data_IF_635770653251
#
_entry.id   IF_635770653251
#
_cell.length_a   1.000
_cell.length_b   1.000
_cell.length_c   1.000
_cell.angle_alpha   90.00
_cell.angle_beta   90.00
_cell.angle_gamma   90.00
#
_symmetry.space_group_name_H-M   'P 1'
#
loop_
_entity.id
_entity.type
_entity.pdbx_description
1 polymer ?
#
# COMPACT_ATOMS: atom_id res chain seq x y z
N UNK A 1 36.86 -14.47 25.75
CA UNK A 1 35.72 -15.89 25.78
C UNK A 1 36.50 -16.78 24.92
N UNK A 2 35.81 -17.84 25.64
CA UNK A 2 35.98 -19.28 25.25
C UNK A 2 35.51 -19.58 23.48
N UNK A 3 36.32 -20.45 23.05
CA UNK A 3 36.29 -20.95 21.58
C UNK A 3 34.69 -22.04 21.79
N UNK A 4 33.57 -21.94 21.52
CA UNK A 4 32.28 -22.94 21.66
C UNK A 4 32.40 -23.87 20.32
N UNK A 5 32.73 -23.44 19.11
CA UNK A 5 32.83 -23.55 18.00
C UNK A 5 33.28 -23.51 17.06
N UNK A 6 33.48 -23.88 15.90
CA UNK A 6 33.40 -23.17 14.44
C UNK A 6 33.18 -23.19 13.42
N UNK A 7 32.57 -22.07 12.32
CA UNK A 7 32.55 -22.42 11.07
C UNK A 7 33.78 -22.00 9.94
N UNK A 8 32.97 -22.30 8.97
CA UNK A 8 33.85 -22.88 7.62
C UNK A 8 32.69 -22.46 6.23
N UNK A 9 33.83 -21.16 5.65
CA UNK A 9 32.88 -20.77 4.57
C UNK A 9 33.91 -21.71 3.04
N UNK A 10 33.15 -22.51 2.42
CA UNK A 10 33.61 -22.37 0.78
C UNK A 10 34.07 -21.47 0.35
N UNK A 11 35.48 -21.77 -0.24
CA UNK A 11 36.27 -20.83 -0.80
C UNK A 11 36.38 -20.43 -2.46
N UNK A 12 36.19 -22.00 -2.74
CA UNK A 12 36.66 -21.99 -4.09
C UNK A 12 35.28 -23.45 -4.82
N UNK A 13 35.30 -23.21 -5.91
CA UNK A 13 34.13 -24.17 -6.83
C UNK A 13 34.12 -25.42 -7.12
N UNK A 14 35.75 -25.83 -6.91
CA UNK A 14 36.40 -27.27 -7.25
C UNK A 14 35.92 -27.98 -5.64
N UNK A 15 35.37 -27.06 -4.53
CA UNK A 15 35.75 -27.57 -3.37
C UNK A 15 35.05 -29.06 -3.17
N UNK A 16 35.25 -30.30 -2.36
CA UNK A 16 34.26 -31.18 -2.73
C UNK A 16 33.49 -31.33 -1.84
N UNK A 17 33.31 -30.00 -1.06
CA UNK A 17 31.64 -30.07 0.01
C UNK A 17 30.76 -28.83 -0.96
N UNK A 18 29.52 -29.70 -0.91
CA UNK A 18 28.80 -28.58 -1.55
C UNK A 18 28.09 -26.90 -0.91
N UNK A 19 27.72 -27.16 0.42
CA UNK A 19 27.86 -26.45 1.06
C UNK A 19 28.58 -25.05 1.45
N UNK A 20 27.77 -24.03 1.02
CA UNK A 20 28.10 -22.69 1.10
C UNK A 20 29.36 -22.48 3.02
N UNK A 21 28.39 -22.92 3.79
CA UNK A 21 29.01 -22.98 4.77
C UNK A 21 29.20 -24.26 5.71
N UNK A 22 30.04 -24.60 6.67
CA UNK A 22 30.19 -25.24 7.36
C UNK A 22 30.09 -25.22 9.15
N UNK A 23 29.05 -25.66 9.71
CA UNK A 23 29.50 -25.34 11.17
C UNK A 23 29.63 -26.84 11.96
N UNK A 24 30.31 -26.26 13.35
CA UNK A 24 30.49 -27.66 14.09
C UNK A 24 29.09 -28.37 14.19
N UNK A 25 28.65 -29.35 14.48
CA UNK A 25 27.56 -30.10 15.51
C UNK A 25 26.73 -29.31 16.45
N UNK A 26 25.76 -29.32 16.62
CA UNK A 26 25.28 -28.89 18.01
C UNK A 26 25.77 -29.63 19.21
N UNK A 27 26.29 -28.90 20.14
CA UNK A 27 26.66 -29.23 21.55
C UNK A 27 25.55 -28.62 22.54
N UNK A 28 26.04 -28.59 23.95
CA UNK A 28 25.36 -27.98 24.86
C UNK A 28 25.86 -26.92 25.19
N UNK A 29 26.91 -26.29 24.70
CA UNK A 29 27.79 -24.93 24.38
C UNK A 29 27.46 -24.45 23.12
N UNK A 30 27.26 -25.06 21.85
CA UNK A 30 27.01 -24.33 20.54
C UNK A 30 25.74 -25.14 20.41
N UNK A 31 24.87 -23.76 20.52
CA UNK A 31 23.57 -23.63 19.80
C UNK A 31 23.45 -23.12 18.93
N UNK A 32 23.02 -23.02 17.24
CA UNK A 32 23.26 -22.24 16.37
C UNK A 32 21.89 -21.75 16.32
N UNK A 33 20.65 -21.81 17.13
CA UNK A 33 19.56 -21.31 17.04
C UNK A 33 19.37 -20.07 18.11
N UNK A 34 20.45 -19.77 19.10
CA UNK A 34 21.01 -18.89 20.40
C UNK A 34 22.35 -18.09 19.94
N UNK A 35 22.84 -18.60 19.34
CA UNK A 35 24.54 -18.05 18.87
C UNK A 35 24.24 -16.93 17.55
N UNK A 36 25.17 -15.43 17.87
CA UNK A 36 25.64 -15.33 16.67
C UNK A 36 26.65 -14.96 16.68
N UNK A 37 27.47 -15.01 15.09
CA UNK A 37 28.15 -14.43 14.97
C UNK A 37 29.19 -13.88 14.94
N UNK A 38 30.40 -13.20 15.92
CA UNK A 38 30.54 -11.99 16.15
C UNK A 38 29.86 -11.06 16.76
N UNK A 39 29.20 -11.77 17.87
CA UNK A 39 28.50 -10.93 19.19
C UNK A 39 29.46 -10.38 20.02
N UNK A 40 30.41 -11.36 20.54
CA UNK A 40 31.53 -11.12 21.26
C UNK A 40 32.61 -9.90 20.93
N UNK A 41 32.73 -9.70 19.70
CA UNK A 41 33.43 -8.76 18.86
C UNK A 41 32.80 -7.41 18.65
N UNK A 42 31.26 -7.50 18.46
CA UNK A 42 30.05 -6.26 18.34
C UNK A 42 29.37 -5.89 19.64
N UNK A 43 29.71 -6.55 20.29
CA UNK A 43 28.86 -6.36 21.80
C UNK A 43 29.34 -4.85 22.63
N UNK A 44 30.43 -4.13 22.68
CA UNK A 44 30.69 -3.06 22.74
C UNK A 44 30.43 -2.09 21.90
N UNK A 45 30.20 -2.39 21.12
CA UNK A 45 30.05 -1.19 19.74
C UNK A 45 28.44 -1.46 19.71
N UNK A 46 27.51 -2.81 19.55
CA UNK A 46 26.16 -2.41 19.67
C UNK A 46 25.36 -1.69 20.93
N UNK A 47 26.57 -2.02 21.99
CA UNK A 47 25.76 -1.27 23.32
C UNK A 47 25.45 0.00 23.12
N UNK A 48 27.09 0.72 22.77
CA UNK A 48 27.56 2.26 22.69
C UNK A 48 26.99 2.92 21.81
N UNK A 49 26.09 2.40 20.42
CA UNK A 49 25.59 2.80 19.39
C UNK A 49 23.81 2.89 19.16
N UNK A 50 23.69 1.85 20.39
CA UNK A 50 22.36 1.03 20.65
C UNK A 50 21.70 0.57 18.81
N UNK A 51 22.74 0.11 18.30
CA UNK A 51 22.68 -0.33 17.12
C UNK A 51 23.04 -1.85 16.97
N UNK A 52 22.42 -2.69 15.69
CA UNK A 52 22.80 -3.99 15.91
C UNK A 52 22.46 -4.34 14.21
N UNK A 53 23.55 -5.04 13.31
CA UNK A 53 23.46 -4.97 12.11
C UNK A 53 23.24 -6.79 11.89
N UNK A 54 22.19 -6.76 11.43
CA UNK A 54 22.38 -8.77 10.67
C UNK A 54 22.45 -8.73 9.95
N UNK A 55 23.32 -9.25 9.46
CA UNK A 55 23.77 -10.29 8.19
C UNK A 55 23.46 -11.89 8.26
N UNK A 56 23.83 -12.24 6.76
CA UNK A 56 23.72 -13.78 6.45
C UNK A 56 24.53 -14.42 6.86
N UNK A 57 25.78 -13.52 6.65
CA UNK A 57 27.74 -15.13 6.69
C UNK A 57 28.32 -14.42 7.49
N UNK A 58 29.23 -14.99 7.87
CA UNK A 58 30.56 -15.00 8.58
C UNK A 58 31.35 -14.13 7.82
N UNK A 59 31.67 -14.12 6.63
CA UNK A 59 31.96 -13.38 5.72
C UNK A 59 32.01 -12.10 6.24
N UNK A 60 30.69 -11.72 5.88
CA UNK A 60 29.83 -10.37 5.85
C UNK A 60 29.78 -9.84 6.80
N UNK A 61 30.01 -10.21 8.35
CA UNK A 61 30.73 -9.56 9.39
C UNK A 61 31.99 -9.28 9.43
N UNK A 62 32.62 -10.00 8.83
CA UNK A 62 34.17 -9.51 8.36
C UNK A 62 34.53 -8.32 7.93
N UNK A 63 33.36 -8.04 6.29
CA UNK A 63 33.57 -7.28 5.45
C UNK A 63 33.14 -5.67 6.75
N UNK A 64 32.08 -6.21 6.83
CA UNK A 64 31.19 -5.07 7.73
C UNK A 64 32.09 -4.32 9.11
N UNK A 65 32.88 -4.78 9.50
CA UNK A 65 33.78 -4.91 10.80
C UNK A 65 34.99 -4.15 10.25
N UNK A 66 35.63 -4.55 9.38
CA UNK A 66 36.77 -3.76 8.64
C UNK A 66 35.86 -2.68 7.44
N UNK A 67 34.87 -2.81 7.41
CA UNK A 67 34.43 -1.22 6.87
C UNK A 67 34.18 0.17 7.92
N UNK A 68 34.50 -0.43 9.41
CA UNK A 68 33.94 0.52 10.49
C UNK A 68 32.49 0.07 10.85
N UNK A 69 31.76 -0.84 10.52
CA UNK A 69 30.47 -1.18 10.78
C UNK A 69 30.39 -2.36 11.96
N UNK A 70 31.31 -1.91 13.20
CA UNK A 70 31.60 -2.94 14.17
C UNK A 70 30.41 -3.30 15.27
N UNK A 71 29.18 -2.98 14.77
CA UNK A 71 27.99 -3.86 15.12
C UNK A 71 27.14 -5.03 14.18
N UNK A 72 27.81 -5.37 13.44
CA UNK A 72 27.31 -6.26 12.67
C UNK A 72 27.62 -7.74 13.48
N UNK A 73 26.40 -8.84 13.40
CA UNK A 73 26.37 -10.08 13.72
C UNK A 73 26.08 -11.05 12.50
N UNK A 74 26.08 -12.21 12.10
CA UNK A 74 25.62 -13.16 11.44
C UNK A 74 24.94 -14.57 13.04
N UNK A 75 23.69 -14.98 12.05
CA UNK A 75 23.42 -16.25 12.77
C UNK A 75 24.44 -17.51 12.01
N UNK A 76 24.72 -18.79 12.73
CA UNK A 76 25.03 -19.55 12.52
C UNK A 76 24.94 -20.96 11.53
N UNK A 77 23.99 -20.54 9.74
CA UNK A 77 23.95 -21.30 9.19
C UNK A 77 22.06 -21.74 9.33
N UNK A 78 21.79 -21.04 10.65
CA UNK A 78 20.24 -21.33 10.66
C UNK A 78 19.57 -19.96 10.44
N UNK A 79 18.10 -20.21 9.88
CA UNK A 79 17.25 -19.04 10.35
C UNK A 79 17.36 -17.71 11.56
N UNK A 80 16.76 -16.75 10.95
CA UNK A 80 16.96 -15.87 11.91
C UNK A 80 15.91 -16.04 13.41
N UNK A 81 15.91 -16.16 14.62
CA UNK A 81 14.73 -16.82 15.55
C UNK A 81 14.85 -15.99 16.79
N UNK A 82 13.82 -16.70 17.41
CA UNK A 82 13.27 -16.12 18.38
C UNK A 82 14.35 -15.41 19.93
N UNK A 83 15.26 -16.93 19.69
CA UNK A 83 16.26 -17.31 20.62
C UNK A 83 17.86 -15.73 20.54
N UNK A 84 17.67 -15.35 18.97
CA UNK A 84 18.51 -14.40 18.71
C UNK A 84 17.99 -12.84 18.75
N UNK A 85 16.15 -13.01 18.50
CA UNK A 85 15.74 -11.44 19.25
C UNK A 85 16.16 -11.51 20.74
N UNK A 86 16.32 -12.56 21.60
CA UNK A 86 16.12 -12.42 22.99
C UNK A 86 17.69 -11.99 23.37
N UNK A 87 18.72 -12.67 22.55
CA UNK A 87 20.27 -12.16 23.01
C UNK A 87 20.38 -10.64 22.20
N UNK A 88 19.51 -10.17 20.93
CA UNK A 88 19.86 -8.92 20.28
C UNK A 88 19.13 -7.76 21.34
N UNK A 89 18.02 -8.07 22.15
CA UNK A 89 17.48 -7.51 23.43
C UNK A 89 18.23 -6.93 24.13
N UNK A 90 19.41 -8.23 24.68
CA UNK A 90 20.14 -8.34 25.74
C UNK A 90 21.09 -7.14 25.38
N UNK A 91 22.01 -7.30 24.20
CA UNK A 91 22.74 -6.84 23.71
C UNK A 91 22.92 -5.14 23.51
N UNK A 92 21.48 -4.67 22.78
CA UNK A 92 21.07 -3.56 22.70
C UNK A 92 20.34 -2.74 24.47
N UNK A 93 20.00 -3.55 25.09
CA UNK A 93 19.25 -3.08 26.29
C UNK A 93 18.59 -2.49 26.39
N UNK A 94 17.22 -3.10 24.94
CA UNK A 94 16.24 -3.37 24.52
C UNK A 94 15.18 -3.19 25.71
N UNK A 95 14.78 -2.36 26.51
CA UNK A 95 14.40 -1.97 27.52
C UNK A 95 13.38 -0.87 27.11
N UNK A 96 11.73 -0.39 28.07
CA UNK A 96 10.78 0.21 27.72
C UNK A 96 11.19 1.63 26.85
N UNK A 97 12.25 2.47 26.66
CA UNK A 97 12.67 3.74 26.56
C UNK A 97 13.70 3.76 25.64
N UNK A 98 14.22 2.48 25.17
CA UNK A 98 15.64 2.47 24.29
C UNK A 98 15.14 2.62 22.77
N UNK A 99 16.42 4.20 22.92
CA UNK A 99 16.27 4.60 21.79
C UNK A 99 16.99 3.81 20.28
N UNK A 100 17.13 2.43 20.39
CA UNK A 100 18.26 1.50 19.26
C UNK A 100 17.61 1.44 18.18
N UNK A 101 18.11 0.75 17.58
CA UNK A 101 17.49 -0.08 16.13
C UNK A 101 18.74 -1.38 15.56
N UNK A 102 17.74 -2.42 14.86
CA UNK A 102 18.32 -3.37 14.74
C UNK A 102 17.88 -3.62 13.24
N UNK A 103 19.16 -3.47 12.35
CA UNK A 103 19.26 -3.49 10.60
C UNK A 103 19.40 -4.45 10.43
N UNK A 104 18.54 -5.12 9.35
CA UNK A 104 18.69 -6.66 8.66
C UNK A 104 19.63 -6.15 7.28
N UNK A 105 20.86 -6.81 6.91
CA UNK A 105 20.94 -7.44 5.33
C UNK A 105 20.33 -8.35 4.56
N UNK A 106 20.11 -7.46 3.45
CA UNK A 106 19.62 -9.10 2.74
C UNK A 106 19.94 -8.56 1.20
N UNK A 107 19.97 -10.35 0.63
CA UNK A 107 20.60 -9.75 -0.69
C UNK A 107 19.44 -9.22 -1.28
N UNK A 108 19.31 -8.33 -2.46
CA UNK A 108 18.48 -7.89 -3.16
C UNK A 108 17.21 -8.60 -4.30
N UNK A 109 17.56 -10.13 -3.86
CA UNK A 109 16.80 -10.78 -5.24
C UNK A 109 15.27 -11.64 -4.26
N UNK A 110 15.17 -12.25 -4.74
CA UNK A 110 13.49 -12.83 -4.54
C UNK A 110 13.23 -13.84 -2.81
N UNK A 111 15.29 -14.37 -2.36
CA UNK A 111 15.22 -14.70 -1.07
C UNK A 111 15.18 -13.58 -0.24
N UNK A 112 16.11 -12.97 -0.63
CA UNK A 112 16.19 -11.95 0.25
C UNK A 112 14.62 -10.85 1.13
N UNK A 113 13.74 -10.52 0.04
CA UNK A 113 12.49 -9.95 0.31
C UNK A 113 12.06 -11.09 1.02
N UNK A 114 11.51 -12.56 0.76
CA UNK A 114 11.10 -13.67 1.66
C UNK A 114 11.69 -13.56 2.93
N UNK A 115 13.16 -13.16 3.42
CA UNK A 115 13.38 -13.05 4.48
C UNK A 115 13.21 -12.35 4.94
N UNK A 116 13.32 -10.86 4.40
CA UNK A 116 12.34 -9.53 4.76
C UNK A 116 10.95 -9.59 5.55
N UNK A 117 10.07 -10.22 4.72
CA UNK A 117 8.89 -10.64 5.04
C UNK A 117 9.03 -11.81 6.21
N UNK A 118 9.74 -12.46 6.36
CA UNK A 118 9.91 -13.65 7.74
C UNK A 118 10.66 -12.92 9.23
N UNK A 119 11.03 -11.33 8.36
CA UNK A 119 11.61 -10.80 9.77
C UNK A 119 10.69 -9.96 10.58
N UNK A 120 9.43 -9.74 9.55
CA UNK A 120 8.51 -8.97 10.17
C UNK A 120 7.92 -9.70 11.38
N UNK A 121 7.84 -11.01 11.46
CA UNK A 121 7.00 -11.79 12.68
C UNK A 121 7.88 -11.29 13.85
N UNK A 122 9.29 -10.94 13.98
CA UNK A 122 10.03 -10.68 15.22
C UNK A 122 9.99 -8.92 15.23
N UNK A 123 9.95 -7.95 14.08
CA UNK A 123 9.52 -6.79 14.49
C UNK A 123 8.82 -6.26 16.16
N UNK A 124 7.72 -6.84 16.03
CA UNK A 124 7.33 -6.55 16.71
C UNK A 124 7.33 -7.16 18.48
N UNK A 125 8.50 -7.81 18.20
CA UNK A 125 9.17 -8.48 19.50
C UNK A 125 10.02 -7.63 20.07
N UNK A 126 11.09 -6.66 18.89
CA UNK A 126 11.59 -5.60 19.39
C UNK A 126 10.97 -4.57 20.33
N UNK A 127 11.67 -3.58 21.29
CA UNK A 127 11.34 -2.27 21.73
C UNK A 127 11.91 -1.28 20.76
N UNK A 128 12.79 -1.72 20.21
CA UNK A 128 13.67 -1.03 19.37
C UNK A 128 12.91 -0.53 17.57
N UNK A 129 13.62 0.39 16.76
CA UNK A 129 12.89 0.30 15.80
C UNK A 129 13.66 -1.21 14.96
N UNK A 130 13.09 -1.49 13.79
CA UNK A 130 13.84 -2.51 12.77
C UNK A 130 13.97 -1.94 11.43
N UNK A 131 14.93 -1.79 10.60
CA UNK A 131 15.02 -1.95 9.58
C UNK A 131 15.93 -2.93 8.56
N UNK A 132 15.80 -2.59 7.52
CA UNK A 132 16.34 -3.45 6.36
C UNK A 132 16.97 -2.36 5.47
N UNK A 133 18.39 -3.01 5.06
CA UNK A 133 19.54 -2.49 3.95
C UNK A 133 19.45 -3.69 3.22
N UNK A 134 19.61 -3.37 1.96
CA UNK A 134 19.50 -3.82 0.50
C UNK A 134 20.33 -3.09 -0.97
N UNK A 135 21.40 -4.24 -0.99
CA UNK A 135 22.00 -3.81 -2.03
C UNK A 135 21.78 -4.06 -3.63
N UNK A 136 21.12 -2.89 -3.94
CA UNK A 136 20.34 -2.89 -5.45
C UNK A 136 21.04 -3.69 -6.87
N UNK A 137 22.11 -4.14 -6.69
CA UNK A 137 22.77 -5.16 -7.29
C UNK A 137 22.73 -6.38 -7.11
N UNK A 138 21.94 -7.01 -5.98
CA UNK A 138 22.12 -8.06 -4.91
C UNK A 138 23.31 -8.75 -4.45
N UNK A 139 23.84 -7.77 -4.54
CA UNK A 139 25.59 -8.31 -3.94
C UNK A 139 25.46 -8.44 -1.98
N UNK A 140 26.31 -9.53 -1.97
CA UNK A 140 26.07 -9.47 -0.11
C UNK A 140 27.32 -8.41 0.58
N UNK A 141 27.49 -8.10 1.75
CA UNK A 141 28.45 -6.94 2.31
C UNK A 141 29.74 -7.47 2.04
N UNK A 142 29.86 -8.85 1.86
CA UNK A 142 31.22 -8.88 1.60
C UNK A 142 31.59 -8.69 -0.28
N UNK A 143 30.89 -8.76 -1.00
CA UNK A 143 31.02 -9.10 -2.36
C UNK A 143 30.77 -6.98 -2.73
N UNK A 144 30.17 -6.51 -2.02
CA UNK A 144 30.27 -4.65 -2.19
C UNK A 144 31.44 -4.40 -1.35
N UNK A 145 31.94 -5.04 -0.17
CA UNK A 145 33.16 -4.62 0.00
C UNK A 145 34.12 -4.32 -1.30
N UNK A 146 34.23 -5.89 -1.73
CA UNK A 146 35.36 -5.88 -2.63
C UNK A 146 34.98 -5.09 -4.29
N UNK A 147 33.88 -5.00 -4.37
CA UNK A 147 33.52 -4.00 -5.27
C UNK A 147 33.87 -3.08 -5.28
N UNK A 148 33.27 -2.13 -4.36
CA UNK A 148 33.45 -0.58 -3.69
C UNK A 148 33.69 -0.51 -3.01
N UNK A 149 34.38 -0.83 -2.22
CA UNK A 149 35.33 -0.53 -0.78
C UNK A 149 34.47 -0.37 0.71
N UNK A 150 35.15 0.12 1.30
CA UNK A 150 34.45 0.12 2.83
C UNK A 150 33.15 1.40 3.09
N UNK A 151 33.78 1.94 1.97
CA UNK A 151 32.54 3.40 1.80
C UNK A 151 31.11 2.40 1.58
N UNK A 152 31.00 1.99 0.58
CA UNK A 152 29.85 1.39 0.07
C UNK A 152 29.54 0.68 1.17
N UNK A 153 30.10 -0.11 1.81
CA UNK A 153 29.06 -1.01 3.52
C UNK A 153 28.60 0.03 4.20
N UNK A 154 29.78 0.78 4.74
CA UNK A 154 28.76 1.81 4.98
C UNK A 154 27.23 2.98 4.86
N UNK A 155 27.45 3.12 3.50
CA UNK A 155 26.40 3.86 2.79
C UNK A 155 25.36 2.84 2.60
N UNK A 156 25.52 1.68 2.31
CA UNK A 156 24.21 0.36 2.41
C UNK A 156 23.82 0.67 3.81
N UNK A 157 24.34 0.60 4.92
CA UNK A 157 23.23 0.40 6.35
C UNK A 157 23.09 1.53 6.59
N UNK A 158 23.71 2.85 6.15
CA UNK A 158 23.41 4.20 6.52
C UNK A 158 21.69 4.45 5.55
N UNK A 159 21.98 3.64 4.28
CA UNK A 159 20.34 3.91 3.57
C UNK A 159 19.71 2.93 3.80
N UNK A 160 19.47 2.54 4.98
CA UNK A 160 18.58 1.35 5.43
C UNK A 160 17.16 2.10 5.78
N UNK A 161 16.28 1.32 5.26
CA UNK A 161 14.68 1.33 5.21
C UNK A 161 13.99 1.12 6.36
N UNK A 162 12.70 1.48 6.73
CA UNK A 162 11.85 0.78 7.68
C UNK A 162 11.57 -0.81 7.03
N UNK A 163 11.79 -1.56 8.23
CA UNK A 163 11.32 -3.45 7.73
C UNK A 163 9.88 -3.54 7.44
N UNK A 164 9.03 -2.46 7.80
CA UNK A 164 7.53 -2.84 7.81
C UNK A 164 7.46 -2.01 6.30
N UNK A 165 8.03 -0.52 5.88
CA UNK A 165 7.34 -0.18 4.70
C UNK A 165 8.36 -1.23 3.34
N UNK A 166 9.02 -2.00 3.69
CA UNK A 166 10.15 -2.29 2.60
C UNK A 166 8.83 -3.75 2.03
N UNK A 167 8.58 -4.18 3.91
CA UNK A 167 7.74 -5.65 3.38
C UNK A 167 5.89 -4.90 2.89
N UNK A 168 5.53 -3.96 2.89
CA UNK A 168 4.00 -3.93 2.23
C UNK A 168 4.32 -3.75 1.20
N UNK A 169 5.61 -2.57 0.57
CA UNK A 169 5.97 -2.35 -0.66
C UNK A 169 6.17 -3.74 -1.79
N UNK A 170 6.78 -4.60 -1.27
CA UNK A 170 7.42 -5.68 -1.51
C UNK A 170 6.23 -6.64 -1.72
N UNK A 171 5.00 -6.66 -0.61
CA UNK A 171 3.99 -7.42 -1.23
C UNK A 171 3.08 -6.83 -2.16
N UNK A 172 2.82 -5.11 -2.38
CA UNK A 172 1.60 -4.54 -3.10
C UNK A 172 2.06 -4.59 -4.23
N UNK A 173 3.52 -4.56 -4.68
CA UNK A 173 3.93 -4.45 -6.02
C UNK A 173 3.84 -6.29 -6.60
N UNK A 174 3.67 -7.02 -6.12
CA UNK A 174 3.01 -8.24 -6.70
C UNK A 174 1.86 -8.15 -7.54
N UNK A 175 1.35 -7.06 -7.34
CA UNK A 175 0.28 -6.70 -7.71
C UNK A 175 0.19 -5.93 -8.99
N UNK A 176 -1.02 -5.99 -10.27
CA UNK A 176 -0.89 -5.13 -10.87
C UNK A 176 -2.14 -3.54 -9.98
N UNK A 177 -1.10 -2.43 -9.89
CA UNK A 177 -1.63 -1.43 -8.84
C UNK A 177 -2.22 -0.31 -9.90
N UNK A 178 -2.32 -0.43 -11.59
CA UNK A 178 -2.82 0.39 -12.35
C UNK A 178 -4.52 -0.30 -12.51
N UNK A 179 -5.11 -1.16 -11.85
CA UNK A 179 -5.52 -2.00 -12.62
C UNK A 179 -6.75 -1.80 -10.53
N UNK A 180 -7.97 -2.13 -11.07
CA UNK A 180 -8.70 -2.49 -9.79
C UNK A 180 -8.89 -2.96 -8.79
N UNK A 181 -9.33 -3.99 -9.46
CA UNK A 181 -8.69 -5.38 -9.01
C UNK A 181 -7.32 -5.66 -8.51
N UNK A 182 -6.73 -5.29 -8.88
CA UNK A 182 -4.97 -5.25 -8.70
C UNK A 182 -4.58 -4.66 -7.08
N UNK A 183 -5.32 -3.44 -7.26
CA UNK A 183 -5.28 -2.66 -5.89
C UNK A 183 -6.14 -3.13 -5.02
N UNK A 184 -7.56 -3.67 -5.33
CA UNK A 184 -7.94 -4.19 -3.94
C UNK A 184 -7.57 -5.63 -3.51
N UNK A 185 -6.78 -6.59 -4.93
CA UNK A 185 -5.79 -7.58 -3.97
C UNK A 185 -4.62 -7.01 -3.38
N UNK A 186 -4.51 -6.09 -3.86
CA UNK A 186 -2.49 -5.69 -3.01
C UNK A 186 -3.36 -5.34 -1.47
N UNK A 187 -4.52 -4.57 -1.37
CA UNK A 187 -4.76 -4.38 -0.18
C UNK A 187 -5.06 -5.39 1.17
N UNK A 188 -6.00 -6.71 0.09
CA UNK A 188 -5.88 -7.80 0.73
C UNK A 188 -4.70 -8.35 1.71
N UNK A 189 -4.23 -8.56 0.80
CA UNK A 189 -2.60 -8.82 0.99
C UNK A 189 -2.11 -8.25 2.09
N UNK A 190 -2.02 -6.62 2.10
CA UNK A 190 -0.97 -5.98 3.13
C UNK A 190 -1.93 -5.65 4.40
N UNK A 191 -3.11 -6.08 4.51
CA UNK A 191 -3.96 -5.76 5.42
C UNK A 191 -3.59 -6.98 6.71
N UNK A 192 -3.25 -8.37 6.50
CA UNK A 192 -2.71 -8.58 7.56
C UNK A 192 -1.40 -8.27 8.47
N UNK A 193 -0.48 -7.78 7.56
CA UNK A 193 1.10 -7.44 7.80
C UNK A 193 0.80 -6.03 9.21
N UNK A 194 -0.24 -5.20 8.31
CA UNK A 194 -1.16 -3.97 9.58
C UNK A 194 -1.40 -4.23 10.46
N UNK A 195 -2.41 -5.32 10.62
CA UNK A 195 -2.84 -5.81 11.79
C UNK A 195 -2.24 -6.36 12.73
N UNK A 196 -0.93 -6.65 12.13
CA UNK A 196 -0.10 -7.28 12.93
C UNK A 196 1.05 -6.42 13.97
N UNK A 197 0.52 -4.83 13.27
CA UNK A 197 1.76 -3.41 14.44
C UNK A 197 0.41 -3.64 15.32
N UNK A 198 0.84 -3.28 16.70
CA UNK A 198 0.38 -3.66 18.15
C UNK A 198 0.25 -2.37 18.32
N UNK A 199 0.90 -1.28 17.65
CA UNK A 199 1.00 0.40 18.27
C UNK A 199 -0.16 0.72 17.35
N UNK A 200 -1.08 1.33 18.05
CA UNK A 200 -2.10 1.85 16.90
C UNK A 200 -2.24 2.95 16.46
N UNK A 201 -1.06 3.60 16.95
CA UNK A 201 -0.62 4.97 16.22
C UNK A 201 -0.10 4.68 15.01
N UNK A 202 1.26 4.07 15.28
CA UNK A 202 1.68 3.29 13.77
C UNK A 202 1.33 2.44 13.09
N UNK A 203 0.45 1.90 13.24
CA UNK A 203 -0.76 0.77 12.30
C UNK A 203 -1.96 2.02 11.59
N UNK A 204 -2.08 3.20 11.99
CA UNK A 204 -3.04 4.18 11.56
C UNK A 204 -1.55 4.92 10.64
N UNK A 205 -0.84 5.23 10.74
CA UNK A 205 0.26 6.30 10.02
C UNK A 205 0.63 5.16 8.61
N UNK A 206 0.58 4.10 8.81
CA UNK A 206 1.22 2.76 8.05
C UNK A 206 -0.62 2.55 7.41
N UNK A 207 -1.38 2.27 7.54
CA UNK A 207 -2.43 2.31 6.86
C UNK A 207 -2.83 3.85 6.19
N UNK A 208 -2.25 5.09 6.61
CA UNK A 208 -2.59 6.30 5.43
C UNK A 208 -1.51 6.43 4.53
N UNK A 209 -0.46 5.69 4.78
CA UNK A 209 0.92 5.48 3.78
C UNK A 209 0.60 4.27 2.58
N UNK A 210 -0.17 2.95 3.25
CA UNK A 210 -0.62 2.35 2.17
C UNK A 210 -1.95 2.90 1.31
N UNK A 211 -2.55 3.59 1.57
CA UNK A 211 -3.74 3.97 1.06
C UNK A 211 -3.60 4.86 -0.30
N UNK A 212 -2.24 6.02 0.51
CA UNK A 212 -1.12 6.86 -0.83
C UNK A 212 -0.71 6.28 -2.17
N UNK A 213 -0.02 4.80 -1.43
CA UNK A 213 0.75 3.82 -2.18
C UNK A 213 -0.27 3.22 -3.25
N UNK A 214 -1.65 2.85 -2.76
CA UNK A 214 -2.44 2.25 -3.44
C UNK A 214 -3.51 3.36 -3.90
N UNK A 215 -3.71 4.80 -4.02
CA UNK A 215 -4.44 5.32 -4.72
C UNK A 215 -5.71 5.38 -3.83
N UNK A 216 -6.13 4.21 -2.82
CA UNK A 216 -6.86 4.93 -2.38
C UNK A 216 -7.39 5.71 -0.91
N UNK A 217 -8.60 5.56 -0.43
CA UNK A 217 -9.35 6.61 0.25
C UNK A 217 -8.61 5.45 1.84
N UNK A 218 -8.03 6.32 3.01
CA UNK A 218 -7.30 5.99 4.36
C UNK A 218 -8.69 4.71 4.54
N UNK A 219 -9.90 5.49 4.75
CA UNK A 219 -11.32 4.71 5.07
C UNK A 219 -11.80 3.45 4.69
N UNK A 220 -10.86 3.45 3.44
CA UNK A 220 -11.08 1.51 2.65
C UNK A 220 -10.13 0.97 3.39
N UNK A 221 -9.12 1.36 3.94
CA UNK A 221 -7.77 0.89 4.11
C UNK A 221 -8.08 0.51 5.70
N UNK A 222 -8.77 1.33 6.45
CA UNK A 222 -9.32 1.50 7.64
C UNK A 222 -10.70 0.00 7.75
N UNK A 223 -11.66 0.45 6.91
CA UNK A 223 -12.52 -0.94 6.68
C UNK A 223 -12.13 -2.25 6.91
N UNK A 224 -11.05 -2.27 5.64
CA UNK A 224 -10.65 -3.64 5.43
C UNK A 224 -10.10 -4.26 6.92
N UNK A 225 -9.10 -3.61 7.54
CA UNK A 225 -8.66 -3.84 8.73
C UNK A 225 -9.46 -4.01 9.89
N UNK A 226 -10.32 -3.13 9.91
CA UNK A 226 -11.49 -3.67 10.95
C UNK A 226 -12.27 -4.73 10.79
N UNK A 227 -12.53 -5.14 9.51
CA UNK A 227 -12.98 -6.46 8.94
C UNK A 227 -12.20 -7.57 9.43
N UNK A 228 -10.87 -7.63 8.63
CA UNK A 228 -10.12 -8.61 9.29
C UNK A 228 -9.49 -8.36 10.64
N UNK A 229 -9.92 -7.64 11.35
CA UNK A 229 -9.64 -7.60 12.83
C UNK A 229 -10.88 -8.60 13.79
N UNK A 230 -12.31 -7.95 12.81
CA UNK A 230 -13.68 -8.96 13.78
C UNK A 230 -13.46 -10.20 13.11
N UNK A 231 -13.31 -10.70 11.74
CA UNK A 231 -13.14 -11.84 11.33
C UNK A 231 -12.04 -12.89 12.51
N UNK A 232 -11.63 -12.51 12.71
CA UNK A 232 -10.18 -12.89 13.93
C UNK A 232 -10.98 -12.87 15.23
N UNK A 233 -11.56 -11.77 15.64
CA UNK A 233 -12.14 -11.93 16.76
C UNK A 233 -13.47 -12.86 16.59
N UNK A 234 -14.40 -13.31 15.97
CA UNK A 234 -15.34 -14.36 15.18
C UNK A 234 -15.12 -15.81 15.32
N UNK A 235 -13.94 -15.91 14.51
CA UNK A 235 -13.16 -17.22 14.74
C UNK A 235 -12.51 -17.63 16.36
N UNK A 236 -12.61 -16.53 17.34
CA UNK A 236 -12.22 -16.91 18.59
C UNK A 236 -13.61 -17.27 19.63
N UNK A 237 -14.85 -16.84 19.32
CA UNK A 237 -15.81 -17.40 20.01
C UNK A 237 -16.26 -16.13 20.94
N UNK A 238 -17.06 -14.87 20.77
CA UNK A 238 -17.79 -14.06 21.47
C UNK A 238 -19.12 -13.61 20.56
N UNK A 239 -20.04 -13.45 21.12
CA UNK A 239 -21.15 -13.34 20.30
C UNK A 239 -21.40 -11.36 20.56
N UNK A 240 -21.82 -10.96 19.26
CA UNK A 240 -21.61 -9.50 19.46
C UNK A 240 -22.96 -8.57 20.29
N UNK A 241 -22.56 -7.89 21.27
CA UNK A 241 -23.42 -6.97 21.76
C UNK A 241 -23.34 -5.87 20.89
N UNK A 242 -24.83 -5.64 20.47
CA UNK A 242 -25.04 -4.76 19.49
C UNK A 242 -24.47 -3.08 20.11
N UNK A 243 -23.60 -2.51 19.79
CA UNK A 243 -23.09 -1.01 19.77
C UNK A 243 -23.99 -0.28 18.77
N UNK A 244 -24.87 1.20 19.12
CA UNK A 244 -25.57 1.92 18.61
C UNK A 244 -24.67 2.10 17.46
N UNK A 245 -25.22 2.16 16.23
CA UNK A 245 -24.72 2.30 15.17
C UNK A 245 -24.68 3.93 15.29
N UNK A 246 -23.17 4.81 14.63
CA UNK A 246 -23.05 6.27 14.25
C UNK A 246 -23.85 6.34 12.96
N UNK A 247 -23.93 7.35 12.56
CA UNK A 247 -24.11 7.81 11.42
C UNK A 247 -22.67 7.19 10.53
N UNK A 248 -22.71 6.49 9.69
CA UNK A 248 -21.77 6.43 8.58
C UNK A 248 -21.37 7.54 7.81
N UNK A 249 -20.37 8.29 8.18
CA UNK A 249 -20.12 9.12 6.60
C UNK A 249 -19.95 8.57 5.70
N UNK A 250 -20.42 8.59 4.12
CA UNK A 250 -20.63 8.12 2.85
C UNK A 250 -19.13 7.75 2.77
N UNK A 251 -18.87 6.84 2.39
CA UNK A 251 -17.57 6.77 1.33
C UNK A 251 -17.41 7.26 0.53
N UNK A 252 -16.75 7.77 -0.67
CA UNK A 252 -16.51 8.27 -1.30
C UNK A 252 -16.85 7.68 -2.86
N UNK A 253 -17.10 6.41 -2.78
CA UNK A 253 -16.99 5.42 -3.77
C UNK A 253 -19.40 5.46 -3.46
N UNK A 254 -19.39 5.23 -2.44
CA UNK A 254 -21.09 5.63 -1.95
C UNK A 254 -21.54 7.17 -2.44
N UNK A 255 -20.77 7.98 -2.41
CA UNK A 255 -20.98 9.36 -2.40
C UNK A 255 -20.97 9.44 -4.11
N UNK A 256 -19.74 8.95 -5.01
CA UNK A 256 -20.09 9.24 -6.86
C UNK A 256 -21.24 8.14 -6.89
N UNK A 257 -21.54 7.11 -6.51
CA UNK A 257 -22.74 6.48 -7.14
C UNK A 257 -24.31 6.94 -6.72
N UNK A 258 -23.97 7.85 -5.54
CA UNK A 258 -25.44 8.57 -4.92
C UNK A 258 -25.24 9.37 -6.37
N UNK A 259 -24.31 10.45 -7.03
CA UNK A 259 -23.87 11.35 -7.84
C UNK A 259 -24.52 10.80 -8.82
N UNK A 260 -24.32 9.86 -9.56
CA UNK A 260 -24.07 8.91 -11.08
C UNK A 260 -25.93 8.36 -11.01
N UNK A 261 -26.39 8.19 -9.58
CA UNK A 261 -27.74 7.93 -9.66
C UNK A 261 -28.66 9.20 -10.30
N UNK A 262 -28.02 10.34 -9.45
CA UNK A 262 -28.57 11.56 -9.37
C UNK A 262 -28.56 12.20 -10.74
N UNK A 263 -27.74 11.65 -11.38
CA UNK A 263 -27.21 12.51 -12.46
C UNK A 263 -28.14 11.75 -13.58
N UNK A 264 -28.47 10.52 -13.45
CA UNK A 264 -29.50 9.76 -14.14
C UNK A 264 -30.59 10.03 -14.41
N UNK A 265 -31.27 9.75 -13.02
CA UNK A 265 -32.38 10.84 -12.70
C UNK A 265 -32.56 12.23 -13.29
N UNK A 266 -31.77 12.72 -13.45
CA UNK A 266 -31.89 14.06 -13.87
C UNK A 266 -32.23 14.08 -15.79
N UNK A 267 -31.22 13.56 -16.13
CA UNK A 267 -31.37 13.16 -17.63
C UNK A 267 -32.51 12.68 -18.29
N UNK A 268 -33.34 11.47 -17.27
CA UNK A 268 -34.50 10.87 -17.83
C UNK A 268 -35.58 11.66 -17.36
N UNK A 269 -36.12 12.40 -16.04
CA UNK A 269 -37.24 13.13 -15.78
C UNK A 269 -37.23 14.69 -16.27
N UNK A 270 -36.00 15.32 -16.61
CA UNK A 270 -35.60 17.17 -16.73
C UNK A 270 -34.42 17.16 -18.31
N UNK A 271 -34.90 16.27 -19.33
CA UNK A 271 -33.87 16.28 -20.40
C UNK A 271 -33.92 17.68 -21.03
N UNK A 272 -34.55 18.26 -21.08
CA UNK A 272 -34.32 19.70 -21.41
C UNK A 272 -33.42 20.66 -20.69
N UNK A 273 -33.25 20.10 -19.52
CA UNK A 273 -32.48 21.11 -18.59
C UNK A 273 -31.21 20.76 -18.00
N UNK A 274 -30.82 19.22 -18.51
CA UNK A 274 -29.74 18.38 -18.05
C UNK A 274 -29.10 18.07 -19.52
N UNK A 275 -30.01 18.36 -20.85
CA UNK A 275 -28.85 17.69 -21.91
C UNK A 275 -27.75 18.38 -22.43
N UNK A 276 -27.82 19.64 -22.03
CA UNK A 276 -26.15 20.04 -22.38
C UNK A 276 -25.25 19.84 -21.58
N UNK A 277 -25.48 19.62 -20.30
CA UNK A 277 -24.25 19.09 -19.75
C UNK A 277 -24.18 17.56 -19.76
N UNK A 278 -25.36 17.22 -19.57
CA UNK A 278 -25.28 15.56 -19.31
C UNK A 278 -24.48 14.81 -20.79
N UNK A 279 -24.51 15.36 -21.70
CA UNK A 279 -24.66 14.62 -22.73
C UNK A 279 -22.23 14.72 -23.22
N UNK A 280 -22.12 15.84 -22.30
CA UNK A 280 -20.52 15.95 -22.26
C UNK A 280 -20.34 14.64 -21.28
N UNK A 281 -20.69 14.21 -20.69
CA UNK A 281 -19.70 13.09 -19.83
C UNK A 281 -20.07 11.92 -21.02
N UNK A 282 -18.34 11.29 -20.10
CA UNK A 282 -18.43 9.96 -20.84
C UNK A 282 -18.21 8.82 -20.05
N UNK A 283 -18.16 7.37 -20.78
CA UNK A 283 -18.14 6.13 -19.56
C UNK A 283 -17.22 6.33 -18.49
N UNK A 284 -15.89 6.95 -18.39
CA UNK A 284 -14.97 7.15 -17.42
C UNK A 284 -15.72 7.90 -16.12
N UNK A 285 -16.92 8.84 -16.29
CA UNK A 285 -17.52 9.64 -15.02
C UNK A 285 -17.96 8.72 -13.55
N UNK A 286 -18.68 7.18 -15.28
CA UNK A 286 -19.55 6.46 -14.14
C UNK A 286 -18.58 5.53 -13.89
N UNK A 287 -18.61 5.06 -12.22
CA UNK A 287 -17.82 3.93 -11.50
C UNK A 287 -19.35 2.67 -11.68
N UNK A 288 -20.39 2.94 -11.52
CA UNK A 288 -21.27 1.87 -11.27
C UNK A 288 -21.52 1.31 -12.25
N UNK A 289 -21.34 0.02 -12.59
CA UNK A 289 -21.97 -1.00 -14.07
C UNK A 289 -23.30 -0.89 -15.00
N UNK A 290 -24.32 -0.66 -13.64
CA UNK A 290 -25.62 -0.35 -14.20
C UNK A 290 -25.78 0.81 -14.81
N UNK A 291 -24.91 1.92 -14.02
CA UNK A 291 -25.46 3.40 -14.36
C UNK A 291 -24.33 3.37 -15.82
N UNK A 292 -23.06 2.89 -16.37
CA UNK A 292 -22.77 2.89 -17.07
C UNK A 292 -23.70 2.31 -18.34
N UNK A 293 -24.35 1.25 -18.28
CA UNK A 293 -24.80 0.53 -19.58
C UNK A 293 -26.40 1.68 -19.42
N UNK A 294 -27.22 2.04 -18.44
CA UNK A 294 -28.25 3.59 -18.87
C UNK A 294 -27.38 4.69 -19.75
N UNK A 295 -25.75 5.29 -19.00
CA UNK A 295 -25.76 6.22 -20.31
C UNK A 295 -25.29 5.55 -21.70
N UNK A 296 -24.50 5.01 -21.57
CA UNK A 296 -24.64 3.66 -23.00
C UNK A 296 -25.72 3.83 -23.55
N UNK A 297 -27.01 3.25 -23.40
CA UNK A 297 -28.40 3.64 -23.58
C UNK A 297 -28.56 5.09 -24.06
N UNK A 298 -28.82 5.73 -23.36
CA UNK A 298 -28.69 7.19 -23.72
C UNK A 298 -28.06 7.57 -24.82
N UNK A 299 -27.05 7.64 -24.68
CA UNK A 299 -25.43 7.81 -25.81
C UNK A 299 -26.64 7.03 -27.13
N UNK A 300 -26.77 5.84 -27.29
CA UNK A 300 -27.37 5.40 -28.56
C UNK A 300 -28.79 5.57 -29.01
N UNK A 301 -29.47 6.52 -28.15
CA UNK A 301 -30.87 7.02 -28.30
C UNK A 301 -30.70 8.21 -28.50
N UNK A 302 -29.53 8.78 -28.83
CA UNK A 302 -29.11 10.31 -29.53
C UNK A 302 -29.12 11.31 -28.54
N UNK A 303 -28.68 10.96 -27.22
CA UNK A 303 -27.89 11.87 -26.33
C UNK A 303 -29.60 12.15 -25.30
N UNK A 304 -29.22 12.85 -24.28
CA UNK A 304 -30.41 14.07 -23.56
C UNK A 304 -30.96 14.76 -24.78
N UNK A 305 -30.04 15.55 -24.96
CA UNK A 305 -30.49 16.54 -26.22
C UNK A 305 -31.30 16.28 -27.13
N UNK A 306 -31.77 15.29 -27.63
CA UNK A 306 -32.85 14.60 -28.38
C UNK A 306 -34.29 13.89 -28.32
N UNK A 307 -34.06 14.37 -26.38
CA UNK A 307 -35.70 14.02 -25.77
C UNK A 307 -36.43 15.27 -26.48
N UNK A 308 -37.52 15.09 -27.10
CA UNK A 308 -38.37 15.96 -27.10
C UNK A 308 -39.99 15.55 -26.39
N UNK A 309 -40.30 14.32 -26.00
CA UNK A 309 -40.99 14.29 -25.40
C UNK A 309 -40.52 13.08 -24.14
N UNK A 310 -41.04 13.29 -23.01
CA UNK A 310 -39.90 12.65 -21.37
C UNK A 310 -40.46 11.39 -21.67
N UNK A 311 -41.73 10.77 -21.82
CA UNK A 311 -42.09 9.61 -21.97
C UNK A 311 -42.02 8.12 -22.94
N UNK A 312 -41.79 9.06 -24.25
CA UNK A 312 -41.56 8.26 -24.98
C UNK A 312 -39.92 8.75 -25.28
N UNK A 313 -39.00 8.98 -24.63
CA UNK A 313 -37.66 9.25 -24.42
C UNK A 313 -37.58 8.31 -23.16
N UNK A 314 -38.16 8.11 -22.29
CA UNK A 314 -37.87 7.12 -20.90
C UNK A 314 -37.77 5.54 -21.68
N UNK A 315 -38.92 5.27 -22.27
CA UNK A 315 -39.00 4.32 -23.20
C UNK A 315 -38.26 4.20 -24.42
N UNK A 316 -37.56 4.69 -24.90
CA UNK A 316 -36.52 4.93 -25.73
C UNK A 316 -35.14 4.33 -24.96
N UNK A 317 -34.63 4.95 -23.96
CA UNK A 317 -33.51 4.96 -23.12
C UNK A 317 -33.73 3.04 -22.48
N UNK A 318 -35.36 2.61 -22.31
CA UNK A 318 -35.21 1.58 -21.94
C UNK A 318 -35.03 0.23 -22.52
N UNK A 319 -35.63 0.60 -23.60
CA UNK A 319 -35.22 -0.59 -24.96
C UNK A 319 -33.95 -0.54 -24.77
N UNK A 320 -33.31 0.75 -25.25
CA UNK A 320 -31.73 0.42 -25.41
C UNK A 320 -30.57 -0.11 -24.19
N UNK A 321 -31.00 -0.39 -23.60
CA UNK A 321 -30.39 -0.93 -22.21
C UNK A 321 -30.64 -2.84 -22.34
N UNK A 322 -28.98 -3.42 -22.19
CA UNK A 322 -29.14 -5.00 -22.58
C UNK A 322 -30.00 -5.90 -21.55
N UNK A 323 -29.04 -5.69 -20.18
CA UNK A 323 -29.74 -6.25 -19.24
C UNK A 323 -30.96 -6.03 -18.11
N UNK A 324 -31.31 -7.10 -18.45
CA UNK A 324 -32.97 -7.16 -17.54
C UNK A 324 -33.24 -6.20 -15.99
N UNK A 325 -31.60 -5.98 -15.12
CA UNK A 325 -31.51 -5.28 -14.14
C UNK A 325 -31.99 -4.10 -14.23
N UNK A 326 -31.15 -3.34 -15.51
CA UNK A 326 -30.99 -2.01 -16.24
C UNK A 326 -32.30 -1.78 -16.41
N UNK A 327 -33.16 -2.55 -17.33
CA UNK A 327 -34.28 -2.64 -17.48
C UNK A 327 -35.39 -1.91 -16.81
N UNK A 328 -34.83 -2.76 -15.96
CA UNK A 328 -36.19 -2.37 -14.62
C UNK A 328 -35.67 -1.12 -13.36
N UNK A 329 -34.55 -1.01 -14.00
CA UNK A 329 -34.22 0.44 -12.70
C UNK A 329 -34.42 1.85 -13.70
N UNK A 330 -34.75 1.52 -15.25
CA UNK A 330 -34.70 2.97 -16.03
C UNK A 330 -36.34 3.38 -15.23
N UNK A 331 -37.31 2.81 -15.80
CA UNK A 331 -38.33 3.30 -15.06
C UNK A 331 -38.59 3.75 -13.90
N UNK A 332 -37.83 3.08 -12.61
CA UNK A 332 -37.83 3.35 -11.17
C UNK A 332 -37.00 5.04 -10.84
N UNK A 333 -35.86 4.90 -12.06
CA UNK A 333 -35.02 6.43 -11.74
C UNK A 333 -35.74 7.16 -12.16
N UNK A 334 -36.48 7.09 -13.28
CA UNK A 334 -37.96 7.49 -14.05
C UNK A 334 -38.74 8.56 -13.04
N UNK A 335 -39.14 7.73 -12.00
CA UNK A 335 -40.02 8.48 -11.07
C UNK A 335 -39.51 9.19 -9.61
N UNK A 336 -38.43 8.18 -9.25
CA UNK A 336 -37.98 8.28 -8.09
C UNK A 336 -37.57 10.00 -7.84
N UNK A 337 -37.72 11.05 -7.06
CA UNK A 337 -37.98 12.47 -6.52
C UNK A 337 -36.40 12.33 -6.77
N UNK A 338 -35.86 13.76 -7.71
CA UNK A 338 -35.01 14.38 -7.38
C UNK A 338 -34.68 15.21 -6.01
N UNK A 339 -33.59 14.69 -5.50
CA UNK A 339 -32.82 15.78 -4.02
C UNK A 339 -33.20 16.71 -4.19
N UNK A 340 -33.95 17.54 -4.56
CA UNK A 340 -34.12 19.05 -4.71
C UNK A 340 -34.85 19.49 -4.30
N UNK A 341 -35.15 20.65 -3.37
CA UNK A 341 -36.53 21.09 -2.74
C UNK A 341 -35.74 22.64 -2.73
N UNK A 342 -37.22 23.24 -3.91
CA UNK A 342 -37.23 25.16 -4.02
C UNK A 342 -37.14 25.52 -5.21
N UNK A 343 -36.91 26.54 -5.03
CA UNK A 343 -36.25 27.72 -7.01
C UNK A 343 -34.52 27.17 -7.25
N UNK A 344 -34.99 27.12 -8.33
CA UNK A 344 -33.06 26.45 -8.83
C UNK A 344 -32.74 25.42 -9.35
N UNK A 345 -34.11 24.77 -9.85
CA UNK A 345 -33.98 23.38 -10.50
C UNK A 345 -32.67 23.13 -11.91
N UNK A 346 -32.57 24.17 -12.79
CA UNK A 346 -31.14 24.04 -13.38
C UNK A 346 -30.27 24.44 -13.04
N UNK A 347 -29.94 25.14 -11.92
CA UNK A 347 -29.03 25.28 -11.21
C UNK A 347 -28.49 23.88 -10.62
N UNK A 348 -29.24 23.19 -9.38
CA UNK A 348 -29.08 21.60 -8.99
C UNK A 348 -28.77 20.87 -9.69
N UNK A 349 -29.60 20.88 -11.18
CA UNK A 349 -29.24 19.61 -12.14
C UNK A 349 -27.50 20.15 -12.78
N UNK A 350 -27.45 21.55 -13.36
CA UNK A 350 -25.74 21.29 -13.68
C UNK A 350 -24.64 21.08 -12.43
N UNK A 351 -24.98 21.51 -10.90
CA UNK A 351 -24.29 21.44 -9.77
C UNK A 351 -24.00 19.49 -9.54
N UNK A 352 -25.21 19.04 -10.21
CA UNK A 352 -24.75 17.24 -10.08
C UNK A 352 -23.90 16.69 -11.11
N UNK A 353 -23.91 17.55 -12.28
CA UNK A 353 -22.91 16.61 -13.37
C UNK A 353 -21.32 17.53 -13.16
N UNK A 354 -21.49 19.03 -12.60
CA UNK A 354 -20.27 19.17 -12.21
C UNK A 354 -19.50 18.77 -10.91
N UNK A 355 -20.35 17.60 -9.87
CA UNK A 355 -20.39 16.96 -8.90
C UNK A 355 -19.29 15.90 -9.42
N UNK A 356 -20.08 15.14 -10.52
CA UNK A 356 -19.52 13.77 -10.77
C UNK A 356 -18.42 14.31 -11.66
N UNK A 357 -18.00 14.85 -12.74
CA UNK A 357 -16.27 15.41 -13.43
C UNK A 357 -15.95 15.76 -11.75
N UNK A 358 -16.02 16.36 -11.01
CA UNK A 358 -15.42 16.69 -9.76
C UNK A 358 -14.66 15.43 -9.29
N UNK A 359 -15.13 14.23 -9.00
CA UNK A 359 -15.26 12.97 -8.53
C UNK A 359 -14.31 12.20 -9.26
N UNK A 360 -14.82 12.56 -10.39
CA UNK A 360 -13.90 11.71 -11.45
C UNK A 360 -12.14 12.43 -11.51
N UNK A 361 -12.17 13.47 -11.64
CA UNK A 361 -11.13 14.50 -10.95
C UNK A 361 -10.27 14.05 -9.91
N UNK A 362 -10.64 14.00 -9.11
CA UNK A 362 -10.52 13.35 -7.78
C UNK A 362 -10.01 12.02 -7.81
N UNK A 363 -9.97 10.83 -8.35
CA UNK A 363 -9.72 9.85 -8.84
C UNK A 363 -8.98 9.96 -9.30
N UNK A 364 -8.86 10.49 -10.45
CA UNK A 364 -7.81 10.36 -11.14
C UNK A 364 -6.68 11.30 -10.61
N UNK A 365 -6.67 11.84 -9.90
CA UNK A 365 -5.45 12.71 -9.07
C UNK A 365 -4.42 11.78 -8.04
N UNK A 366 -5.42 10.87 -7.45
CA UNK A 366 -5.19 10.01 -6.61
C UNK A 366 -4.41 9.27 -7.48
N UNK A 367 -5.36 8.20 -8.31
CA UNK A 367 -4.21 7.41 -8.99
C UNK A 367 -2.41 7.71 -9.96
N UNK A 368 -3.08 9.16 -10.39
CA UNK A 368 -1.88 9.92 -10.43
C UNK A 368 -0.98 9.91 -9.59
N UNK A 369 -1.25 10.29 -7.70
CA UNK A 369 -0.72 10.62 -7.09
C UNK A 369 0.13 9.42 -6.70
N UNK A 370 -0.79 7.76 -6.58
CA UNK A 370 0.14 6.81 -6.31
C UNK A 370 1.17 6.45 -6.73
N UNK A 371 1.00 6.75 -8.35
CA UNK A 371 2.03 6.35 -9.50
C UNK A 371 3.21 6.92 -9.22
N UNK A 372 3.24 8.36 -9.11
CA UNK A 372 4.09 9.10 -8.73
C UNK A 372 5.01 9.64 -7.27
N UNK A 373 4.39 8.42 -6.17
CA UNK A 373 5.08 8.33 -5.17
C UNK A 373 5.65 6.64 -5.31
N UNK A 374 5.60 6.23 -6.84
CA UNK A 374 6.03 4.61 -6.82
C UNK A 374 7.14 5.06 -8.00
N UNK A 375 7.16 5.85 -8.71
CA UNK A 375 7.90 6.41 -9.88
C UNK A 375 9.78 6.83 -9.02
N UNK A 376 10.62 6.56 -9.81
CA UNK A 376 11.72 6.84 -9.36
C UNK A 376 12.29 7.74 -10.13
N UNK A 377 12.44 9.08 -9.74
CA UNK A 377 12.17 10.45 -10.02
C UNK A 377 13.56 10.65 -10.83
N UNK A 378 15.05 9.51 -10.42
CA UNK A 378 16.57 9.42 -11.26
C UNK A 378 16.42 8.53 -12.51
N UNK A 379 15.80 7.44 -12.31
CA UNK A 379 15.44 6.04 -13.71
C UNK A 379 14.83 6.56 -14.62
N UNK A 380 13.69 7.67 -14.54
CA UNK A 380 12.36 7.35 -14.56
C UNK A 380 12.01 9.15 -15.15
N UNK A 381 13.23 10.12 -14.95
CA UNK A 381 12.70 11.20 -15.15
C UNK A 381 11.67 11.56 -15.95
N UNK A 382 11.52 11.34 -17.18
CA UNK A 382 10.88 11.60 -18.43
C UNK A 382 9.41 11.22 -18.32
N UNK A 383 8.94 9.61 -17.08
CA UNK A 383 7.64 9.49 -16.58
C UNK A 383 7.42 10.30 -15.24
N UNK A 384 8.12 11.04 -14.55
CA UNK A 384 7.75 11.35 -13.63
C UNK A 384 7.79 13.03 -13.40
N UNK A 385 8.17 13.82 -14.76
CA UNK A 385 7.68 14.82 -15.19
C UNK A 385 6.62 14.96 -16.02
N UNK A 386 6.03 13.86 -16.88
CA UNK A 386 5.08 13.74 -17.59
C UNK A 386 3.81 13.86 -16.49
N UNK A 387 3.40 13.16 -15.36
CA UNK A 387 3.31 12.55 -14.01
C UNK A 387 2.92 14.14 -13.37
N UNK A 388 3.41 14.55 -13.11
CA UNK A 388 3.79 16.17 -12.42
C UNK A 388 2.67 16.92 -13.44
N UNK A 389 3.23 16.91 -14.76
CA UNK A 389 2.34 18.24 -15.40
C UNK A 389 0.89 17.56 -15.59
N UNK A 390 0.89 16.23 -15.79
CA UNK A 390 -0.62 15.94 -15.28
C UNK A 390 -1.32 16.18 -14.04
N UNK A 391 -0.48 16.16 -12.93
CA UNK A 391 -0.91 16.06 -11.97
C UNK A 391 -1.78 17.36 -11.39
N UNK A 392 -0.42 18.78 -11.95
CA UNK A 392 -0.78 20.33 -11.96
C UNK A 392 -2.13 20.23 -12.65
N UNK A 393 -1.92 19.78 -14.37
CA UNK A 393 -3.49 20.15 -14.72
C UNK A 393 -4.90 19.26 -14.09
N UNK A 394 -4.92 18.62 -13.38
CA UNK A 394 -6.35 17.98 -12.94
C UNK A 394 -6.29 18.62 -11.40
N UNK A 395 -4.98 19.09 -10.91
CA UNK A 395 -5.30 20.35 -9.57
C UNK A 395 -6.00 21.58 -10.01
N UNK A 396 -5.69 22.12 -11.09
CA UNK A 396 -6.31 22.83 -11.72
C UNK A 396 -7.76 22.99 -12.22
N UNK A 397 -7.97 21.83 -13.09
CA UNK A 397 -9.35 21.48 -13.59
C UNK A 397 -10.23 21.35 -12.05
N UNK A 398 -9.69 20.82 -11.12
CA UNK A 398 -10.44 20.44 -9.92
C UNK A 398 -10.91 21.66 -9.62
N UNK A 399 -10.03 22.77 -9.17
CA UNK A 399 -10.02 24.36 -8.33
C UNK A 399 -11.31 24.77 -9.56
N UNK A 400 -11.21 24.57 -10.60
CA UNK A 400 -11.98 25.27 -11.54
C UNK A 400 -13.57 24.64 -11.64
N UNK A 401 -14.08 23.59 -11.21
CA UNK A 401 -15.38 22.88 -10.98
C UNK A 401 -15.58 23.26 -9.89
N UNK A 402 -14.76 23.46 -8.83
CA UNK A 402 -14.96 23.99 -7.63
C UNK A 402 -15.84 25.18 -7.02
N UNK A 403 -14.81 25.95 -7.52
CA UNK A 403 -15.26 27.32 -8.15
C UNK A 403 -16.33 27.88 -8.34
N UNK A 404 -16.84 26.91 -9.45
CA UNK A 404 -18.20 26.97 -10.15
C UNK A 404 -19.42 26.61 -9.66
N UNK A 405 -19.18 25.72 -8.51
CA UNK A 405 -20.20 25.42 -7.62
C UNK A 405 -20.53 26.39 -6.81
N UNK A 406 -19.35 27.54 -6.31
CA UNK A 406 -19.66 28.17 -5.51
C UNK A 406 -19.85 29.37 -5.66
N UNK A 407 -19.26 29.59 -6.73
CA UNK A 407 -19.78 31.12 -7.88
C UNK A 407 -20.91 31.54 -8.05
N UNK A 408 -21.77 30.52 -8.26
CA UNK A 408 -23.18 30.26 -8.81
C UNK A 408 -24.24 30.11 -7.78
N UNK A 409 -23.98 30.36 -6.53
CA UNK A 409 -25.01 30.07 -5.15
C UNK A 409 -24.94 31.46 -4.80
#
# INVERSE_FOLDING_TARGET
>A
GDVVGFGARRMFDDDPIEAKYLNSPETLLFKKSSLLYGADLARKAIASRSQAVVVEGYTDVMACHLSGVETAVATCGTAFGEDHVKLLRRLLHDQDESRGEVVFTFDGDQAGRNAARKAMQFDQRFVVQTFVAIEREGRDPCELRQAAGDVAVRELVAGRVPLVDFALRGTIEAFDLDSFEGRTAALRAAVPMLAGIKEQVLRNQYAVRLSGWLGLEVEQVQAQLREFSGDAARNGGRTPEQRPVRPRERSVDEAAISAEREAIKAALQRPGLAGPAFDALEQIHFTHPVHREVLEAIVAAGGVGSATDVGAWIARVATGVASDETRRLVPALAVEPLRYAGDGEEHYIASVVDRLQELHISRRIREVKARFQRTNPVTEADVFNRMFGELIALEERKRQLSDRSIGSA
#
